data_IF_618752292085
#
_entry.id   IF_618752292085
#
_cell.length_a   1.000
_cell.length_b   1.000
_cell.length_c   1.000
_cell.angle_alpha   90.00
_cell.angle_beta   90.00
_cell.angle_gamma   90.00
#
_symmetry.space_group_name_H-M   'P 1'
#
loop_
_entity.id
_entity.type
_entity.pdbx_description
1 polymer ?
#
# COMPACT_ATOMS: atom_id res chain seq x y z
N UNK A 1 30.46 56.55 8.33
CA UNK A 1 29.81 55.60 9.67
C UNK A 1 28.69 54.61 8.88
N UNK A 2 29.04 53.31 8.37
CA UNK A 2 28.40 52.84 7.41
C UNK A 2 27.88 51.40 8.37
N UNK A 3 26.73 51.49 9.02
CA UNK A 3 25.71 50.37 9.70
C UNK A 3 25.59 49.51 8.48
N UNK A 4 26.62 48.21 9.44
CA UNK A 4 26.51 46.93 8.98
C UNK A 4 25.20 46.31 9.92
N UNK A 5 23.81 46.57 8.97
CA UNK A 5 22.74 45.84 9.55
C UNK A 5 22.71 44.08 9.38
N UNK A 6 23.51 43.42 10.02
CA UNK A 6 23.50 42.07 10.26
C UNK A 6 21.94 41.52 10.27
N UNK A 7 21.46 41.03 9.01
CA UNK A 7 20.33 40.37 9.03
C UNK A 7 20.43 39.11 9.47
N UNK A 8 20.05 38.90 10.42
CA UNK A 8 20.18 37.15 11.20
C UNK A 8 19.24 36.56 10.93
N UNK A 9 19.30 35.82 9.51
CA UNK A 9 18.70 34.34 8.78
C UNK A 9 18.23 33.41 9.73
N UNK A 10 17.15 33.42 10.91
CA UNK A 10 16.96 32.44 11.54
C UNK A 10 16.50 31.22 10.34
N UNK A 11 17.08 30.38 10.36
CA UNK A 11 16.66 28.83 10.04
C UNK A 11 16.02 28.26 10.05
N UNK A 12 14.62 28.43 10.80
CA UNK A 12 13.73 27.63 11.88
C UNK A 12 13.77 25.93 10.59
N UNK A 13 14.70 24.91 11.16
CA UNK A 13 14.60 23.88 10.98
C UNK A 13 12.93 23.33 11.26
N UNK A 14 12.03 23.24 10.08
CA UNK A 14 11.26 22.14 10.13
C UNK A 14 11.58 20.94 9.94
N UNK A 15 10.99 20.03 11.08
CA UNK A 15 11.06 18.75 10.60
C UNK A 15 10.21 18.40 10.17
N UNK A 16 10.34 18.10 8.62
CA UNK A 16 9.89 17.46 7.94
C UNK A 16 9.14 16.05 8.09
N UNK A 17 8.26 15.88 9.23
CA UNK A 17 7.74 14.06 9.59
C UNK A 17 7.46 13.71 8.47
N UNK A 18 8.14 12.51 7.99
CA UNK A 18 7.36 11.72 6.83
C UNK A 18 5.63 10.78 7.73
N UNK A 19 4.44 11.48 7.82
CA UNK A 19 3.81 10.40 8.06
C UNK A 19 3.40 8.43 8.09
N UNK A 20 4.06 8.37 9.09
CA UNK A 20 3.93 6.36 8.33
C UNK A 20 2.03 6.19 8.78
N UNK A 21 1.46 5.69 7.58
CA UNK A 21 0.32 5.78 7.02
C UNK A 21 0.26 3.93 6.77
N UNK A 22 0.88 3.59 7.14
CA UNK A 22 0.62 2.08 6.92
C UNK A 22 1.52 1.10 8.21
N UNK A 23 0.66 0.65 9.29
CA UNK A 23 1.13 -0.01 10.56
C UNK A 23 1.53 -1.41 10.12
N UNK A 24 1.57 -2.05 9.17
CA UNK A 24 2.30 -3.40 8.36
C UNK A 24 3.28 -3.51 8.82
N UNK A 25 4.12 -2.91 8.29
CA UNK A 25 5.77 -3.23 8.45
C UNK A 25 5.99 -3.13 10.07
N UNK A 26 5.84 -1.85 10.66
CA UNK A 26 6.16 -1.99 12.11
C UNK A 26 5.62 -3.16 12.83
N UNK A 27 4.27 -3.62 12.73
CA UNK A 27 4.05 -4.52 13.30
C UNK A 27 4.47 -5.93 12.97
N UNK A 28 4.64 -6.44 11.72
CA UNK A 28 5.44 -7.54 11.45
C UNK A 28 6.92 -7.94 11.87
N UNK A 29 8.02 -6.64 11.68
CA UNK A 29 8.92 -6.58 12.05
C UNK A 29 9.12 -6.93 14.02
N UNK A 30 7.70 -5.92 14.59
CA UNK A 30 8.02 -6.37 15.95
C UNK A 30 7.20 -7.74 16.32
N UNK A 31 6.66 -8.55 15.39
CA UNK A 31 5.85 -9.77 15.47
C UNK A 31 7.02 -10.84 15.28
N UNK A 32 7.88 -10.83 14.44
CA UNK A 32 9.32 -11.49 13.89
C UNK A 32 9.85 -11.33 15.30
N UNK A 33 10.23 -10.48 15.77
CA UNK A 33 11.29 -10.49 17.34
C UNK A 33 11.04 -11.32 18.37
N UNK A 34 9.26 -11.37 18.50
CA UNK A 34 8.68 -11.58 19.71
C UNK A 34 8.33 -12.82 19.37
N UNK A 35 7.92 -13.33 18.21
CA UNK A 35 7.20 -15.01 17.89
C UNK A 35 8.15 -15.67 17.41
N UNK A 36 8.87 -16.38 17.46
CA UNK A 36 9.58 -16.85 16.63
C UNK A 36 9.03 -17.71 15.66
N UNK A 37 7.68 -18.37 15.69
CA UNK A 37 7.05 -19.16 14.91
C UNK A 37 6.23 -18.24 14.05
N UNK A 38 6.17 -17.28 14.23
CA UNK A 38 5.66 -16.42 13.11
C UNK A 38 6.44 -16.04 12.11
N UNK A 39 8.07 -15.89 12.43
CA UNK A 39 9.22 -15.62 11.70
C UNK A 39 9.61 -16.65 10.41
N UNK A 40 9.47 -18.32 11.36
CA UNK A 40 9.51 -19.07 10.82
C UNK A 40 8.01 -19.46 9.70
N UNK A 41 7.08 -19.11 9.96
CA UNK A 41 6.05 -19.62 9.46
C UNK A 41 5.83 -18.52 8.24
N UNK A 42 6.79 -17.49 7.72
CA UNK A 42 6.61 -16.11 7.11
C UNK A 42 7.87 -16.77 6.35
N UNK A 43 9.07 -17.11 6.57
CA UNK A 43 10.14 -17.69 5.97
C UNK A 43 9.28 -18.89 4.80
N UNK A 44 8.72 -19.73 5.73
CA UNK A 44 8.14 -20.87 5.06
C UNK A 44 7.55 -20.80 3.71
N UNK A 45 6.41 -19.86 3.94
CA UNK A 45 5.24 -19.26 2.95
C UNK A 45 6.52 -18.53 2.02
N UNK A 46 7.43 -17.53 1.89
CA UNK A 46 8.54 -17.22 1.23
C UNK A 46 9.29 -18.10 0.09
N UNK A 47 9.67 -18.95 0.69
CA UNK A 47 10.06 -20.24 0.06
C UNK A 47 9.62 -20.87 -1.04
N UNK A 48 8.38 -21.77 -0.33
CA UNK A 48 7.42 -22.20 -1.12
C UNK A 48 6.84 -21.61 -2.46
N UNK A 49 6.54 -19.94 -2.26
CA UNK A 49 5.91 -19.07 -3.13
C UNK A 49 7.48 -19.36 -4.62
N UNK A 50 8.49 -19.23 -4.25
CA UNK A 50 9.50 -19.31 -5.35
C UNK A 50 9.67 -20.45 -5.85
N UNK A 51 9.58 -21.72 -4.59
CA UNK A 51 9.28 -22.62 -5.58
C UNK A 51 8.09 -22.86 -6.14
N UNK A 52 7.10 -22.30 -5.59
CA UNK A 52 6.24 -22.87 -6.55
C UNK A 52 6.12 -21.70 -8.57
N UNK A 53 6.74 -20.13 -8.26
CA UNK A 53 7.23 -19.71 -9.28
C UNK A 53 8.11 -20.94 -10.29
N UNK A 54 8.96 -21.48 -9.64
CA UNK A 54 9.93 -21.70 -10.45
C UNK A 54 9.09 -23.39 -11.09
N UNK A 55 8.70 -24.18 -10.71
CA UNK A 55 8.07 -24.92 -11.40
C UNK A 55 7.22 -24.58 -12.00
N UNK A 56 6.58 -23.44 -11.97
CA UNK A 56 5.16 -23.13 -13.24
C UNK A 56 5.67 -21.55 -13.89
N UNK A 57 6.79 -21.99 -15.18
CA UNK A 57 7.15 -20.68 -15.16
C UNK A 57 6.44 -20.17 -16.21
N UNK A 58 5.38 -21.25 -17.01
CA UNK A 58 4.65 -20.21 -17.93
C UNK A 58 2.56 -20.12 -17.50
N UNK A 59 3.09 -20.40 -15.76
CA UNK A 59 1.38 -19.81 -15.47
C UNK A 59 1.20 -18.57 -15.71
N UNK A 60 -0.07 -18.11 -16.60
CA UNK A 60 -1.10 -17.30 -17.20
C UNK A 60 -2.18 -17.43 -17.01
N UNK A 61 -2.39 -17.48 -15.70
CA UNK A 61 -3.83 -17.46 -15.73
C UNK A 61 -4.64 -15.87 -15.46
N UNK A 62 -4.99 -15.75 -16.98
CA UNK A 62 -6.10 -14.62 -17.02
C UNK A 62 -7.47 -14.78 -17.17
N UNK A 63 -7.28 -15.49 -15.83
CA UNK A 63 -8.90 -15.47 -15.60
C UNK A 63 -9.65 -14.71 -15.02
N UNK A 64 -10.69 -14.34 -14.70
CA UNK A 64 -11.56 -13.04 -13.72
C UNK A 64 -11.74 -14.08 -12.82
N UNK A 65 -11.13 -13.66 -11.19
CA UNK A 65 -10.97 -13.74 -9.84
C UNK A 65 -12.10 -12.94 -8.92
N UNK A 66 -12.92 -13.64 -9.39
CA UNK A 66 -14.21 -13.17 -7.70
C UNK A 66 -13.97 -13.29 -6.00
N UNK A 67 -13.31 -12.03 -5.99
CA UNK A 67 -13.40 -11.94 -3.97
C UNK A 67 -14.84 -11.78 -3.74
N UNK A 68 -15.24 -12.39 -2.64
CA UNK A 68 -16.40 -11.62 -2.54
C UNK A 68 -15.86 -11.18 -1.02
N UNK A 69 -16.36 -9.93 -0.70
CA UNK A 69 -16.00 -9.22 -0.04
C UNK A 69 -17.63 -8.66 1.63
N UNK A 70 -17.00 -9.03 2.15
CA UNK A 70 -17.55 -8.37 3.54
C UNK A 70 -17.29 -7.24 4.47
N UNK A 71 -18.43 -5.68 4.24
CA UNK A 71 -17.31 -4.54 4.63
C UNK A 71 -18.26 -4.58 6.44
N UNK A 72 -16.99 -4.26 7.32
CA UNK A 72 -18.02 -3.95 8.65
C UNK A 72 -16.86 -2.46 9.11
N UNK A 73 -18.65 -1.72 9.18
CA UNK A 73 -18.32 -0.50 9.11
C UNK A 73 -18.78 -0.59 11.29
N UNK A 74 -17.53 -0.29 12.13
CA UNK A 74 -17.32 0.31 13.28
C UNK A 74 -17.41 1.98 13.67
N UNK A 75 -18.41 1.56 14.31
CA UNK A 75 -18.50 3.19 14.36
C UNK A 75 -19.15 3.50 15.69
N UNK A 76 -18.98 4.85 16.26
CA UNK A 76 -19.21 5.60 17.69
C UNK A 76 -19.64 6.66 17.33
N UNK A 77 -19.70 7.70 16.40
CA UNK A 77 -20.02 8.88 15.85
C UNK A 77 -20.93 8.63 15.00
N UNK A 78 -22.29 9.64 14.69
CA UNK A 78 -22.66 9.57 13.06
C UNK A 78 -22.09 9.71 11.84
N UNK A 79 -21.05 10.64 12.11
CA UNK A 79 -19.87 10.65 11.19
C UNK A 79 -19.01 9.61 10.25
N UNK A 80 -18.67 8.34 11.50
CA UNK A 80 -17.88 7.10 11.17
C UNK A 80 -19.33 6.22 10.30
N UNK A 81 -19.92 6.40 10.78
CA UNK A 81 -21.27 5.32 9.92
C UNK A 81 -21.66 5.83 8.60
N UNK A 82 -20.30 5.52 7.57
CA UNK A 82 -20.82 5.62 6.64
C UNK A 82 -21.57 5.03 5.44
N UNK A 83 -22.09 5.90 4.66
CA UNK A 83 -22.92 5.68 3.57
C UNK A 83 -22.62 4.12 2.81
N UNK A 84 -23.77 3.38 2.10
CA UNK A 84 -23.38 2.32 1.07
C UNK A 84 -22.55 2.75 0.22
N UNK A 85 -23.35 3.81 0.02
CA UNK A 85 -23.05 4.50 -1.77
C UNK A 85 -20.69 4.92 -1.80
N UNK A 86 -20.54 4.91 -0.26
CA UNK A 86 -19.33 5.52 -0.05
C UNK A 86 -18.53 4.29 0.10
N UNK A 87 -19.21 2.95 1.32
CA UNK A 87 -18.45 1.61 0.83
C UNK A 87 -18.45 0.98 -0.68
N UNK A 88 -19.09 1.15 -1.21
CA UNK A 88 -19.27 0.81 -2.59
C UNK A 88 -18.25 1.87 -3.89
N UNK A 89 -18.12 2.69 -3.18
CA UNK A 89 -17.06 3.61 -4.03
C UNK A 89 -15.40 2.91 -4.40
N UNK A 90 -15.08 2.44 -2.86
CA UNK A 90 -14.23 1.95 -2.07
C UNK A 90 -14.00 0.78 -2.97
N UNK A 91 -15.46 -0.06 -3.31
CA UNK A 91 -15.34 -1.24 -4.21
C UNK A 91 -15.10 -1.40 -5.49
N UNK A 92 -15.39 0.15 -6.09
CA UNK A 92 -15.28 0.18 -7.22
C UNK A 92 -14.05 0.96 -7.74
N UNK A 93 -13.01 1.54 -6.66
CA UNK A 93 -11.53 2.01 -7.23
C UNK A 93 -10.62 0.86 -6.74
N UNK A 94 -11.27 -0.58 -6.25
CA UNK A 94 -10.29 -1.73 -5.79
C UNK A 94 -10.59 -2.76 -7.48
N UNK A 95 -11.76 -2.33 -7.64
CA UNK A 95 -11.87 -3.02 -9.02
C UNK A 95 -11.08 -2.68 -10.18
N UNK A 96 -11.15 -1.05 -10.07
CA UNK A 96 -10.47 -0.66 -11.08
C UNK A 96 -8.79 -0.49 -11.13
N UNK A 97 -8.08 -0.82 -10.23
CA UNK A 97 -6.81 -1.13 -9.93
C UNK A 97 -6.44 -2.34 -9.59
N UNK A 98 -6.88 -2.98 -9.22
CA UNK A 98 -6.56 -4.46 -9.64
C UNK A 98 -7.03 -4.99 -11.42
N UNK A 99 -7.96 -4.69 -11.98
CA UNK A 99 -8.31 -4.41 -13.42
C UNK A 99 -7.20 -3.31 -14.06
N UNK A 100 -6.11 -2.93 -13.80
CA UNK A 100 -5.45 -1.13 -14.74
C UNK A 100 -6.67 -0.47 -15.57
N UNK A 101 -7.70 -0.49 -14.90
CA UNK A 101 -9.07 0.57 -15.70
C UNK A 101 -9.25 1.65 -15.02
N UNK A 102 -8.39 1.78 -13.74
CA UNK A 102 -8.24 3.52 -13.51
C UNK A 102 -7.38 4.11 -14.16
N UNK A 103 -8.31 5.70 -14.56
CA UNK A 103 -7.65 6.60 -15.33
C UNK A 103 -6.48 7.19 -15.20
N UNK A 104 -5.96 7.55 -13.95
CA UNK A 104 -4.50 7.92 -13.84
C UNK A 104 -3.47 7.01 -14.08
N UNK A 105 -3.75 5.77 -14.49
CA UNK A 105 -2.60 4.60 -15.64
C UNK A 105 -1.90 5.35 -16.17
N UNK A 106 -2.47 6.95 -17.15
CA UNK A 106 -2.16 7.32 -17.46
C UNK A 106 -0.70 7.64 -17.44
N UNK A 107 -0.82 8.44 -15.78
CA UNK A 107 0.74 8.90 -14.94
C UNK A 107 1.57 7.61 -15.14
N UNK A 108 1.36 6.23 -15.40
CA UNK A 108 2.87 5.65 -15.10
C UNK A 108 3.67 5.86 -16.26
N UNK A 109 4.92 6.07 -15.33
CA UNK A 109 6.17 6.24 -15.95
C UNK A 109 6.46 5.10 -17.44
N UNK A 110 6.90 5.92 -18.62
CA UNK A 110 6.95 4.72 -19.43
C UNK A 110 8.13 3.48 -19.14
N UNK A 111 8.78 4.08 -18.13
CA UNK A 111 10.19 2.83 -17.81
C UNK A 111 9.50 1.92 -17.41
N UNK A 112 8.31 2.31 -16.37
CA UNK A 112 7.75 1.22 -15.52
C UNK A 112 6.44 0.89 -16.52
N UNK A 113 6.16 1.04 -17.58
CA UNK A 113 5.08 0.56 -18.52
C UNK A 113 5.08 -0.86 -18.77
N UNK A 114 6.28 -1.75 -18.50
CA UNK A 114 6.66 -2.80 -18.98
C UNK A 114 6.18 -3.80 -17.85
N UNK A 115 6.25 -3.27 -16.89
CA UNK A 115 6.49 -3.84 -15.26
C UNK A 115 5.19 -3.65 -14.90
N UNK A 116 4.09 -2.71 -15.40
CA UNK A 116 2.57 -3.26 -15.45
C UNK A 116 1.89 -4.43 -15.13
N UNK A 117 1.61 -5.15 -13.90
CA UNK A 117 0.69 -6.16 -13.82
C UNK A 117 -0.74 -5.52 -14.37
N UNK A 118 -0.69 -6.70 -15.41
CA UNK A 118 -2.22 -6.86 -16.13
C UNK A 118 -2.23 -8.08 -15.75
N UNK A 119 -3.28 -7.79 -14.73
CA UNK A 119 -4.49 -9.05 -14.44
C UNK A 119 -5.50 -9.14 -15.56
#
# INVERSE_FOLDING_TARGET
MIKKIATLILIASTSINAQERCGTEAITKHRMEIYPEYRIAREKVNVQTEQWIANHPYYSEKTIITIPVVVHVVWNTSAQNISDAQIQSQIDVLNKDYRRTNIDVINTPNSLASHSCRL
#
